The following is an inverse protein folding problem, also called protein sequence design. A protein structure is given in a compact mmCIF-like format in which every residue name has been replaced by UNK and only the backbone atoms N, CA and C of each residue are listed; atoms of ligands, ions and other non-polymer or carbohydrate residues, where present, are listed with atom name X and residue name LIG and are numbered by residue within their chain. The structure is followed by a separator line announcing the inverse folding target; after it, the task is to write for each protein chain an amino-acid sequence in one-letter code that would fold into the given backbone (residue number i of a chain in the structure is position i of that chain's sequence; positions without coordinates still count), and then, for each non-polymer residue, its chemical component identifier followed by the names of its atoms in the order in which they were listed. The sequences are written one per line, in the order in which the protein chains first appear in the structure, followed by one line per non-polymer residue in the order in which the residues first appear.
data_IF_646396817052
#
_entry.id   IF_646396817052
#
_cell.length_a   1.000
_cell.length_b   1.000
_cell.length_c   1.000
_cell.angle_alpha   90.00
_cell.angle_beta   90.00
_cell.angle_gamma   90.00
#
_symmetry.space_group_name_H-M   'P 1'
#
loop_
_entity.id
_entity.type
_entity.pdbx_description
1 polymer ?
#
# COMPACT_ATOMS: atom_id res chain seq x y z
N UNK A 1 13.93 -0.60 -11.39
CA UNK A 1 13.02 -0.91 -11.94
C UNK A 1 12.05 -0.30 -11.16
N UNK A 2 11.29 0.63 -10.87
CA UNK A 2 9.88 1.41 -9.91
C UNK A 2 8.66 1.15 -11.11
N UNK A 3 8.00 0.26 -9.99
CA UNK A 3 6.61 -0.06 -10.25
C UNK A 3 5.67 0.67 -9.55
N UNK A 4 4.94 1.49 -10.11
CA UNK A 4 3.59 2.02 -9.98
C UNK A 4 2.22 1.14 -9.60
N UNK A 5 1.98 1.37 -8.42
CA UNK A 5 0.41 1.35 -8.48
C UNK A 5 -0.38 2.95 -8.31
N UNK A 6 -1.44 2.39 -9.15
CA UNK A 6 -2.35 3.79 -9.05
C UNK A 6 -3.71 3.29 -8.71
N UNK A 7 -4.03 4.06 -7.30
CA UNK A 7 -5.27 3.72 -7.01
C UNK A 7 -6.34 5.15 -6.99
N UNK A 8 -7.12 4.82 -8.10
CA UNK A 8 -8.33 6.09 -8.07
C UNK A 8 -9.51 5.31 -7.74
N UNK A 9 -10.21 5.75 -6.48
CA UNK A 9 -11.78 5.80 -6.38
C UNK A 9 -12.48 6.74 -6.10
N UNK A 10 -13.92 6.64 -6.59
CA UNK A 10 -14.83 7.89 -5.90
C UNK A 10 -15.01 7.30 -4.14
N UNK A 11 -14.83 8.07 -3.83
CA UNK A 11 -15.16 8.23 -2.16
C UNK A 11 -17.13 7.86 -2.07
N UNK A 12 -17.50 7.10 -1.32
CA UNK A 12 -18.90 6.77 -1.37
C UNK A 12 -19.38 7.57 0.15
N UNK A 13 -18.96 8.01 0.97
CA UNK A 13 -19.40 8.75 1.81
C UNK A 13 -17.78 10.07 2.32
N UNK A 14 -18.39 10.71 3.00
CA UNK A 14 -17.48 11.44 3.18
C UNK A 14 -16.37 10.31 4.65
N UNK A 15 -15.26 11.07 4.88
CA UNK A 15 -14.65 10.04 5.69
C UNK A 15 -13.48 10.94 6.06
N UNK A 16 -12.58 10.76 7.50
CA UNK A 16 -11.18 10.82 7.63
C UNK A 16 -10.44 10.03 6.86
N UNK A 17 -9.74 9.88 6.26
CA UNK A 17 -8.46 9.33 5.74
C UNK A 17 -7.33 9.28 6.54
N UNK A 18 -6.58 7.69 7.38
CA UNK A 18 -5.47 7.84 8.02
C UNK A 18 -4.53 7.29 7.16
N UNK A 19 -4.43 6.05 6.89
CA UNK A 19 -3.86 5.79 5.42
C UNK A 19 -4.34 4.68 4.94
N UNK A 20 -3.42 3.39 4.30
CA UNK A 20 -4.11 2.62 3.48
C UNK A 20 -3.78 1.18 4.14
N UNK A 21 -4.62 0.27 3.69
CA UNK A 21 -4.50 -1.41 4.16
C UNK A 21 -3.74 -1.69 3.14
N UNK A 22 -2.69 -2.76 3.33
CA UNK A 22 -2.16 -3.51 1.94
C UNK A 22 -2.36 -5.00 2.15
N UNK A 23 -3.17 -5.49 1.45
CA UNK A 23 -3.79 -7.04 1.43
C UNK A 23 -2.92 -8.12 0.47
N UNK A 24 -2.72 -9.19 0.48
CA UNK A 24 -2.09 -9.86 -0.73
C UNK A 24 -3.40 -11.16 -1.24
N UNK A 25 -2.85 -11.39 -2.22
CA UNK A 25 -3.50 -12.21 -2.88
C UNK A 25 -2.40 -13.70 -3.43
N UNK A 26 -1.94 -14.83 -3.29
CA UNK A 26 -1.28 -15.62 -4.09
C UNK A 26 -1.96 -16.63 -4.50
N UNK A 27 -1.91 -17.32 -5.90
CA UNK A 27 -2.29 -18.55 -6.48
C UNK A 27 -1.09 -19.24 -6.19
N UNK A 28 -1.17 -20.79 -5.59
CA UNK A 28 0.18 -20.99 -5.20
C UNK A 28 0.30 -22.38 -6.21
N UNK A 29 -0.96 -22.96 -6.70
CA UNK A 29 -0.98 -23.82 -7.56
C UNK A 29 -2.05 -24.48 -8.26
N UNK A 30 -2.89 -23.86 -9.32
CA UNK A 30 -3.83 -24.14 -9.85
C UNK A 30 -5.36 -23.10 -9.14
N UNK A 31 -6.47 -23.92 -8.59
CA UNK A 31 -7.34 -23.29 -8.05
C UNK A 31 -6.62 -23.09 -6.41
N UNK A 32 -5.69 -23.51 -5.56
CA UNK A 32 -5.09 -23.72 -4.33
C UNK A 32 -4.14 -22.05 -4.62
N UNK A 33 -5.12 -20.99 -3.63
CA UNK A 33 -4.27 -19.81 -2.82
C UNK A 33 -4.68 -19.66 -1.65
N UNK A 34 -3.67 -18.60 -2.07
CA UNK A 34 -3.58 -17.92 -0.21
C UNK A 34 -3.82 -16.25 -0.18
N UNK A 35 -4.85 -16.21 0.97
CA UNK A 35 -4.93 -14.68 1.00
C UNK A 35 -5.85 -13.98 2.11
N UNK A 36 -5.44 -12.92 2.52
CA UNK A 36 -5.68 -12.02 3.55
C UNK A 36 -6.81 -11.31 2.76
N UNK A 37 -7.28 -10.92 1.70
CA UNK A 37 -8.10 -10.01 1.15
C UNK A 37 -9.65 -10.70 2.23
N UNK A 38 -9.90 -9.02 2.38
CA UNK A 38 -11.30 -9.51 3.06
C UNK A 38 -12.10 -10.07 2.26
N UNK A 39 -12.41 -10.00 0.85
CA UNK A 39 -13.45 -10.86 0.16
C UNK A 39 -12.80 -12.48 -0.06
N UNK A 40 -11.81 -12.53 -0.03
CA UNK A 40 -11.02 -14.25 -0.48
C UNK A 40 -10.11 -14.60 0.72
N UNK A 41 -10.69 -14.10 2.07
CA UNK A 41 -9.62 -14.70 3.01
C UNK A 41 -9.65 -16.01 3.12
N UNK A 42 -8.61 -16.47 3.34
CA UNK A 42 -8.17 -17.78 3.65
C UNK A 42 -8.78 -18.43 5.02
N UNK A 43 -9.19 -19.25 5.41
CA UNK A 43 -9.59 -19.58 6.67
C UNK A 43 -8.95 -20.18 7.80
N UNK A 44 -8.39 -19.74 8.63
CA UNK A 44 -7.91 -19.82 10.12
C UNK A 44 -6.37 -19.78 9.53
N UNK A 45 -6.11 -18.41 8.74
CA UNK A 45 -4.59 -18.08 8.37
C UNK A 45 -4.81 -16.40 9.10
N UNK A 46 -3.53 -17.35 11.00
CA UNK A 46 -3.52 -16.17 11.23
C UNK A 46 -2.33 -15.38 11.92
N UNK A 47 -1.23 -16.25 10.00
CA UNK A 47 0.34 -15.51 10.39
C UNK A 47 0.30 -14.51 9.93
N UNK A 48 -0.34 -14.21 9.00
CA UNK A 48 -0.20 -12.50 8.35
C UNK A 48 -1.03 -11.68 8.52
N UNK A 49 -1.11 -10.41 9.56
CA UNK A 49 -1.98 -9.44 9.33
C UNK A 49 -1.80 -8.05 7.83
N UNK A 50 -2.97 -7.43 7.70
CA UNK A 50 -2.63 -6.45 6.97
C UNK A 50 -1.44 -5.56 7.46
N UNK A 51 -0.90 -5.21 6.56
CA UNK A 51 -0.01 -4.10 5.96
C UNK A 51 -0.65 -2.70 6.38
N UNK A 52 0.23 -1.49 7.08
CA UNK A 52 -0.45 -0.55 7.45
C UNK A 52 0.24 0.53 6.60
N UNK A 53 -0.01 1.82 6.10
CA UNK A 53 0.36 2.60 4.93
C UNK A 53 -0.08 3.90 5.68
N UNK A 54 0.60 4.70 6.47
CA UNK A 54 0.15 5.70 6.91
C UNK A 54 0.17 6.96 6.61
N UNK A 55 -1.00 8.05 6.49
CA UNK A 55 -0.71 9.25 6.10
C UNK A 55 -0.29 10.23 7.66
N UNK A 56 0.61 11.29 7.52
CA UNK A 56 1.17 12.18 8.53
C UNK A 56 -0.30 12.63 9.36
N UNK A 57 -0.77 13.31 8.45
CA UNK A 57 -1.88 14.32 8.87
C UNK A 57 -3.28 13.37 8.13
N UNK A 58 -4.30 13.64 8.80
CA UNK A 58 -5.84 12.40 8.52
C UNK A 58 -5.81 13.83 7.17
N UNK A 59 -6.58 13.12 6.43
CA UNK A 59 -7.03 14.09 5.53
C UNK A 59 -8.58 13.90 5.19
N UNK A 60 -9.22 15.33 5.33
CA UNK A 60 -10.81 14.87 5.29
C UNK A 60 -11.09 14.74 3.73
N UNK A 61 -12.14 13.71 3.14
CA UNK A 61 -12.02 13.27 1.67
C UNK A 61 -13.96 13.39 1.73
N UNK A 62 -14.33 14.33 0.54
CA UNK A 62 -15.95 14.24 0.97
C UNK A 62 -16.43 13.36 -0.11
N UNK A 63 -17.71 12.95 0.23
CA UNK A 63 -18.36 12.17 -1.03
C UNK A 63 -18.40 12.88 -2.21
N UNK A 64 -18.00 11.49 -3.17
CA UNK A 64 -18.15 12.11 -4.67
C UNK A 64 -16.28 12.58 -4.69
N UNK A 65 -15.59 12.83 -3.91
CA UNK A 65 -13.57 12.98 -4.16
C UNK A 65 -13.53 11.71 -4.44
N UNK A 66 -12.41 12.22 -5.76
CA UNK A 66 -11.93 10.95 -5.89
C UNK A 66 -10.62 11.19 -5.06
N UNK A 67 -10.33 9.61 -4.46
CA UNK A 67 -8.88 9.16 -3.31
C UNK A 67 -8.02 8.76 -4.74
N UNK A 68 -6.65 9.58 -4.59
CA UNK A 68 -5.76 9.10 -5.25
C UNK A 68 -4.66 8.77 -4.69
N UNK A 69 -4.17 8.01 -5.06
CA UNK A 69 -2.99 6.84 -4.21
C UNK A 69 -1.44 6.97 -4.73
N UNK A 70 -0.18 6.73 -5.03
CA UNK A 70 0.40 6.38 -5.86
C UNK A 70 1.44 5.49 -4.86
N UNK A 71 1.74 4.82 -5.15
CA UNK A 71 2.89 3.50 -4.44
C UNK A 71 3.94 3.17 -5.33
N UNK A 72 4.97 3.37 -5.13
CA UNK A 72 6.11 2.83 -5.60
C UNK A 72 6.79 1.54 -5.28
N UNK A 73 7.22 0.23 -5.48
CA UNK A 73 8.66 -0.48 -5.17
C UNK A 73 9.74 -0.27 -5.71
N UNK A 74 10.31 0.52 -4.38
CA UNK A 74 11.71 0.92 -5.09
C UNK A 74 12.90 -0.32 -5.06
N UNK A 75 13.86 -0.27 -5.55
CA UNK A 75 15.01 -0.89 -5.37
C UNK A 75 16.41 -0.65 -5.48
N UNK A 76 17.35 -0.49 -4.70
CA UNK A 76 19.13 -0.14 -5.11
C UNK A 76 19.62 -1.33 -4.54
N UNK A 77 20.36 -1.63 -6.08
CA UNK A 77 21.12 -2.52 -6.49
C UNK A 77 22.84 -2.81 -5.28
N UNK A 78 23.13 -1.48 -5.00
CA UNK A 78 24.23 -1.12 -4.44
C UNK A 78 24.81 -1.85 -3.01
N UNK A 79 23.53 -2.26 -2.25
CA UNK A 79 23.19 -2.57 -0.93
C UNK A 79 22.36 -3.50 -0.62
N UNK A 80 21.32 -4.23 -1.90
CA UNK A 80 20.33 -5.11 -1.82
C UNK A 80 19.39 -4.21 -1.47
N UNK A 81 19.10 -3.31 -1.32
CA UNK A 81 17.88 -2.51 -0.20
C UNK A 81 16.60 -2.91 -0.89
N UNK A 82 15.33 -3.10 -0.65
CA UNK A 82 14.24 -3.07 -1.25
C UNK A 82 13.27 -1.92 -0.36
N UNK A 83 12.66 -1.02 -1.04
CA UNK A 83 11.77 -0.54 -0.19
C UNK A 83 10.17 -0.07 -0.70
N UNK A 84 9.43 0.45 -0.18
CA UNK A 84 7.74 1.51 -0.71
C UNK A 84 8.04 2.62 -0.62
N UNK A 85 7.87 3.72 -1.44
CA UNK A 85 7.20 4.97 -1.58
C UNK A 85 5.73 4.87 -1.29
N UNK A 86 5.45 6.00 -1.07
CA UNK A 86 3.45 6.26 -1.34
C UNK A 86 3.75 8.10 -1.40
N UNK A 87 2.12 8.40 -2.39
CA UNK A 87 1.59 9.62 -1.86
C UNK A 87 0.79 9.54 -2.42
N UNK A 88 -0.65 10.53 -1.69
CA UNK A 88 -2.07 11.05 -1.86
C UNK A 88 -1.62 12.58 -2.95
N UNK A 89 -2.71 12.71 -4.05
CA UNK A 89 -2.43 13.24 -5.20
C UNK A 89 -3.59 13.87 -5.32
N UNK A 90 -4.83 13.11 -4.44
CA UNK A 90 -6.03 13.57 -4.78
C UNK A 90 -6.98 13.12 -2.98
N UNK A 91 -8.15 14.36 -2.59
CA UNK A 91 -8.42 15.18 -3.04
C UNK A 91 -7.12 16.49 -2.90
N UNK A 92 -6.20 16.23 -1.82
CA UNK A 92 -4.91 17.19 -1.13
C UNK A 92 -3.70 16.09 -1.40
N UNK A 93 -2.73 16.77 -2.05
CA UNK A 93 -1.55 16.39 -2.05
C UNK A 93 -0.20 16.08 -1.10
N UNK A 94 -0.01 15.00 -0.86
CA UNK A 94 0.62 15.15 0.92
C UNK A 94 2.45 15.09 -0.41
N UNK A 95 3.11 14.96 0.63
CA UNK A 95 4.55 14.60 0.31
C UNK A 95 4.70 12.77 -0.02
N UNK A 96 5.83 12.78 -0.34
CA UNK A 96 6.27 11.42 -1.02
C UNK A 96 6.55 10.85 0.66
N UNK A 97 6.30 9.82 1.20
CA UNK A 97 6.50 8.94 2.25
C UNK A 97 7.46 7.91 1.99
N UNK A 98 8.49 7.83 3.27
CA UNK A 98 9.64 7.11 2.91
C UNK A 98 10.85 6.85 1.50
N UNK A 99 10.39 8.55 1.68
CA UNK A 99 11.79 8.80 0.36
C UNK A 99 13.46 8.26 0.01
N UNK A 100 13.39 7.31 -0.79
CA UNK A 100 14.60 6.86 -1.16
C UNK A 100 14.97 5.64 -0.02
N UNK A 101 13.97 5.34 0.75
CA UNK A 101 13.79 3.90 1.57
C UNK A 101 14.69 4.62 3.19
N UNK A 102 14.21 5.90 3.76
CA UNK A 102 15.56 6.79 4.43
C UNK A 102 14.88 6.11 5.75
N UNK A 103 13.98 5.58 6.21
CA UNK A 103 12.85 6.17 7.35
C UNK A 103 12.77 3.67 7.47
N UNK A 104 12.39 3.38 6.45
CA UNK A 104 12.42 1.49 6.45
C UNK A 104 12.57 0.97 5.24
N UNK A 105 13.49 0.40 5.02
CA UNK A 105 14.37 -0.60 3.75
C UNK A 105 14.59 -2.24 4.77
N UNK A 106 14.15 -3.27 3.56
CA UNK A 106 14.28 -4.41 3.61
C UNK A 106 15.57 -4.96 3.02
N UNK A 107 16.60 -5.28 3.56
CA UNK A 107 17.44 -5.94 3.15
C UNK A 107 17.68 -7.18 3.28
N UNK A 108 17.77 -7.31 1.25
CA UNK A 108 18.01 -8.55 1.19
C UNK A 108 19.39 -9.34 1.60
N UNK A 109 19.03 -10.73 2.32
CA UNK A 109 20.10 -11.39 2.62
C UNK A 109 21.08 -12.15 1.53
N UNK A 110 22.21 -11.32 1.12
CA UNK A 110 23.17 -11.88 0.21
C UNK A 110 23.90 -11.78 0.51
#
# INVERSE_FOLDING_TARGET
MNFELRGKNPMKTEARVHGFAGYFHSCLYDDVFMSITPKHHTLKMFSWFPVYFPIEHPMLVRAGDDLTVHMWRCTRRTDAQTWYEWRVTSPDVTRTYNPAGRAQSIGSLS
#
